data_IF_980744304934
#
_entry.id   IF_980744304934
#
_cell.length_a   1.000
_cell.length_b   1.000
_cell.length_c   1.000
_cell.angle_alpha   90.00
_cell.angle_beta   90.00
_cell.angle_gamma   90.00
#
_symmetry.space_group_name_H-M   'P 1'
#
loop_
_entity.id
_entity.type
_entity.pdbx_description
1 polymer ?
#
# COMPACT_ATOMS: atom_id res chain seq x y z
N UNK A 1 -14.79 -0.21 -15.62
CA UNK A 1 -14.61 -0.56 -13.70
C UNK A 1 -14.27 0.99 -13.16
N UNK A 2 -13.39 1.18 -13.19
CA UNK A 2 -12.85 2.59 -12.51
C UNK A 2 -14.15 3.91 -12.29
N UNK A 3 -14.67 4.08 -13.50
CA UNK A 3 -15.87 4.81 -13.70
C UNK A 3 -17.45 4.50 -13.16
N UNK A 4 -17.07 2.55 -13.62
CA UNK A 4 -18.78 2.14 -12.72
C UNK A 4 -18.36 2.37 -11.15
N UNK A 5 -17.20 1.92 -10.38
CA UNK A 5 -16.82 2.15 -9.23
C UNK A 5 -17.41 3.62 -8.59
N UNK A 6 -16.62 4.87 -9.40
CA UNK A 6 -17.08 5.79 -9.44
C UNK A 6 -18.62 6.61 -9.26
N UNK A 7 -19.27 5.55 -10.00
CA UNK A 7 -20.63 5.89 -9.66
C UNK A 7 -21.46 5.15 -9.08
N UNK A 8 -20.63 4.22 -8.23
CA UNK A 8 -21.48 2.93 -7.37
C UNK A 8 -22.15 1.84 -8.39
N UNK A 9 -21.79 2.29 -9.85
CA UNK A 9 -22.47 0.93 -10.38
C UNK A 9 -21.90 -0.43 -10.10
N UNK A 10 -22.30 -1.03 -9.63
CA UNK A 10 -21.28 -2.61 -9.52
C UNK A 10 -22.00 -3.31 -10.68
N UNK A 11 -23.18 -3.19 -11.35
CA UNK A 11 -23.98 -3.83 -12.21
C UNK A 11 -23.98 -5.47 -12.53
N UNK A 12 -24.47 -6.46 -11.81
CA UNK A 12 -24.17 -7.31 -12.40
C UNK A 12 -23.91 -8.16 -13.66
N UNK A 13 -24.24 -7.50 -14.98
CA UNK A 13 -23.73 -7.51 -16.52
C UNK A 13 -22.61 -7.24 -16.56
N UNK A 14 -21.94 -7.09 -16.16
CA UNK A 14 -20.35 -6.71 -16.21
C UNK A 14 -19.41 -7.89 -16.01
N UNK A 15 -19.11 -8.74 -16.53
CA UNK A 15 -18.46 -9.99 -15.98
C UNK A 15 -17.07 -9.67 -16.06
N UNK A 16 -16.12 -8.13 -16.20
CA UNK A 16 -15.22 -8.06 -15.23
C UNK A 16 -14.97 -7.79 -13.66
N UNK A 17 -16.38 -7.72 -13.73
CA UNK A 17 -16.54 -7.34 -12.01
C UNK A 17 -16.36 -9.17 -11.31
N UNK A 18 -16.19 -10.20 -12.08
CA UNK A 18 -15.86 -11.34 -12.11
C UNK A 18 -14.88 -11.49 -12.05
N UNK A 19 -13.92 -11.24 -12.63
CA UNK A 19 -12.28 -11.49 -12.84
C UNK A 19 -11.66 -10.33 -11.57
N UNK A 20 -11.03 -11.02 -10.78
CA UNK A 20 -10.11 -11.02 -9.59
C UNK A 20 -9.40 -9.99 -9.78
N UNK A 21 -8.45 -10.58 -11.04
CA UNK A 21 -7.25 -9.64 -11.78
C UNK A 21 -7.69 -8.10 -11.91
N UNK A 22 -9.17 -7.95 -12.18
CA UNK A 22 -9.72 -6.04 -12.50
C UNK A 22 -10.31 -6.24 -11.63
N UNK A 23 -10.49 -6.42 -10.51
CA UNK A 23 -11.15 -5.95 -9.06
C UNK A 23 -9.38 -5.32 -8.70
N UNK A 24 -8.67 -6.39 -8.62
CA UNK A 24 -7.29 -5.84 -7.91
C UNK A 24 -6.48 -4.65 -8.20
N UNK A 25 -6.86 -4.63 -9.54
CA UNK A 25 -6.30 -3.04 -10.38
C UNK A 25 -7.29 -2.59 -10.18
N UNK A 26 -8.58 -2.21 -10.18
CA UNK A 26 -9.32 -1.04 -9.39
C UNK A 26 -8.96 -0.60 -8.05
N UNK A 27 -8.66 -1.75 -7.51
CA UNK A 27 -8.42 -1.27 -6.26
C UNK A 27 -6.85 -0.67 -5.87
N UNK A 28 -5.45 -1.11 -6.72
CA UNK A 28 -4.35 -0.53 -6.90
C UNK A 28 -4.85 0.84 -7.34
N UNK A 29 -5.23 1.21 -8.46
CA UNK A 29 -5.83 2.14 -9.17
C UNK A 29 -6.59 3.59 -8.06
N UNK A 30 -7.34 2.76 -7.38
CA UNK A 30 -8.12 3.58 -6.15
C UNK A 30 -6.89 4.36 -5.24
N UNK A 31 -6.23 3.46 -4.45
CA UNK A 31 -5.01 3.93 -3.57
C UNK A 31 -4.26 4.85 -4.47
N UNK A 32 -3.71 4.65 -5.69
CA UNK A 32 -2.51 5.55 -6.42
C UNK A 32 -2.85 6.72 -6.59
N UNK A 33 -4.58 7.04 -7.26
CA UNK A 33 -5.13 8.22 -7.73
C UNK A 33 -5.81 9.28 -6.46
N UNK A 34 -5.64 8.74 -5.10
CA UNK A 34 -5.64 9.81 -3.68
C UNK A 34 -4.82 10.86 -4.07
N UNK A 35 -5.08 12.24 -4.07
CA UNK A 35 -4.58 13.23 -3.92
C UNK A 35 -3.59 13.36 -2.66
N UNK A 36 -3.83 12.80 -1.68
CA UNK A 36 -2.50 12.57 -0.36
C UNK A 36 -2.52 10.89 -0.23
N UNK A 37 -1.09 9.99 -0.59
CA UNK A 37 -1.20 9.31 -0.43
C UNK A 37 -1.56 8.35 1.06
N UNK A 38 -1.90 7.16 1.12
CA UNK A 38 -2.53 6.45 2.05
C UNK A 38 -2.02 7.11 3.67
N UNK A 39 -0.19 6.69 3.19
CA UNK A 39 0.51 6.75 4.23
C UNK A 39 0.92 8.23 4.09
N UNK A 40 0.79 9.18 3.72
CA UNK A 40 0.16 10.84 3.62
C UNK A 40 2.19 11.35 3.15
N UNK A 41 1.88 11.87 2.69
CA UNK A 41 3.16 12.95 2.30
C UNK A 41 3.51 13.34 3.02
N UNK A 42 2.99 14.08 4.16
CA UNK A 42 3.85 14.29 5.61
C UNK A 42 4.72 13.64 5.71
N UNK A 43 4.32 12.17 6.28
CA UNK A 43 4.90 11.25 7.08
C UNK A 43 6.23 10.45 6.14
N UNK A 44 6.19 11.15 4.89
CA UNK A 44 7.10 10.33 3.83
C UNK A 44 8.40 9.92 4.22
N UNK A 45 8.85 11.18 5.06
CA UNK A 45 10.42 11.25 4.93
C UNK A 45 10.27 10.16 6.30
N UNK A 46 10.03 10.55 7.32
CA UNK A 46 9.80 9.61 8.49
C UNK A 46 10.33 8.57 8.16
N UNK A 47 8.98 7.82 7.77
CA UNK A 47 8.60 6.72 7.03
C UNK A 47 9.86 5.89 6.64
N UNK A 48 10.61 6.74 5.37
CA UNK A 48 11.39 6.39 4.66
C UNK A 48 12.90 6.37 5.64
N UNK A 49 13.10 6.88 6.46
CA UNK A 49 14.28 6.70 7.56
C UNK A 49 14.16 5.65 8.50
N UNK A 50 12.95 5.50 8.92
CA UNK A 50 12.65 4.35 9.85
C UNK A 50 13.08 3.02 8.51
N UNK A 51 12.59 2.97 7.66
CA UNK A 51 12.77 1.96 6.85
C UNK A 51 14.32 1.58 6.78
N UNK A 52 15.31 2.57 7.05
CA UNK A 52 16.78 2.48 6.73
C UNK A 52 17.27 1.61 8.64
N UNK A 53 16.38 1.95 9.32
CA UNK A 53 16.59 1.10 10.37
C UNK A 53 17.29 -0.24 10.48
N UNK A 54 18.32 -0.70 10.96
CA UNK A 54 18.83 -2.28 10.79
C UNK A 54 17.65 -3.00 11.84
N UNK A 55 18.22 -2.77 13.15
CA UNK A 55 17.46 -3.35 13.78
C UNK A 55 15.96 -3.57 13.89
N UNK A 56 15.46 -4.67 13.48
CA UNK A 56 14.02 -5.21 12.91
C UNK A 56 13.24 -4.67 14.29
N UNK A 57 13.38 -4.63 15.62
CA UNK A 57 12.56 -4.10 16.81
C UNK A 57 12.61 -3.13 16.52
N UNK A 58 14.02 -2.25 16.20
CA UNK A 58 13.48 -0.47 16.55
C UNK A 58 12.93 -0.12 15.28
N UNK A 59 13.29 -0.61 13.95
CA UNK A 59 12.17 -0.40 12.96
C UNK A 59 10.89 -0.64 12.77
N UNK A 60 10.35 -1.91 14.01
CA UNK A 60 8.62 -2.19 13.95
C UNK A 60 8.29 -0.86 14.52
N UNK A 61 9.08 -0.74 16.23
CA UNK A 61 8.38 0.21 16.99
C UNK A 61 8.54 2.02 16.38
N UNK A 62 9.24 2.07 15.48
CA UNK A 62 9.56 3.68 14.95
C UNK A 62 7.83 3.33 13.75
N UNK A 63 7.90 2.43 12.77
CA UNK A 63 7.00 2.53 12.02
C UNK A 63 5.46 2.81 12.82
N UNK A 64 5.30 2.01 13.88
CA UNK A 64 4.24 1.67 14.41
C UNK A 64 3.93 2.71 14.96
N UNK A 65 4.43 3.83 15.79
CA UNK A 65 4.25 4.83 15.96
C UNK A 65 3.52 5.78 15.26
N UNK A 66 4.74 5.81 13.84
CA UNK A 66 4.08 6.61 12.06
C UNK A 66 2.70 6.37 11.79
N UNK A 67 2.61 4.90 12.40
CA UNK A 67 1.22 4.46 11.35
C UNK A 67 0.31 5.05 12.83
N UNK A 68 0.49 5.21 14.19
CA UNK A 68 -0.42 5.80 14.86
C UNK A 68 -0.24 7.41 14.99
N UNK A 69 0.28 8.30 14.05
CA UNK A 69 0.35 9.64 14.14
C UNK A 69 -0.67 9.86 12.65
N UNK A 70 -1.03 8.74 11.73
CA UNK A 70 -1.62 9.14 10.71
C UNK A 70 -3.28 9.30 11.05
N UNK A 71 -3.82 10.73 10.01
CA UNK A 71 -5.59 10.72 10.68
C UNK A 71 -6.12 9.86 10.51
N UNK A 72 -6.89 9.85 11.57
CA UNK A 72 -8.19 8.78 11.25
C UNK A 72 -8.15 7.84 10.37
N UNK A 73 -9.31 8.04 9.05
CA UNK A 73 -9.15 7.65 7.89
C UNK A 73 -7.89 7.26 7.57
N UNK A 74 -7.19 7.60 7.19
CA UNK A 74 -5.45 7.13 6.59
C UNK A 74 -5.37 5.72 7.47
N UNK A 75 -5.42 5.74 8.63
CA UNK A 75 -5.23 4.76 10.05
C UNK A 75 -5.98 3.52 9.64
N UNK A 76 -7.11 3.75 10.20
CA UNK A 76 -8.02 3.30 10.04
C UNK A 76 -8.47 1.95 8.10
N UNK A 77 -8.34 2.70 7.54
CA UNK A 77 -8.21 2.24 5.80
C UNK A 77 -6.50 1.78 5.54
N UNK A 78 -5.32 1.90 6.55
CA UNK A 78 -4.32 1.29 5.87
C UNK A 78 -4.37 -0.12 7.19
N UNK A 79 -4.82 -0.04 8.00
CA UNK A 79 -5.17 -1.53 9.05
C UNK A 79 -5.62 -2.27 8.24
N UNK A 80 -7.18 -1.65 7.64
CA UNK A 80 -8.13 -2.68 6.93
C UNK A 80 -7.62 -3.12 5.73
N UNK A 81 -6.34 -2.88 4.95
CA UNK A 81 -6.01 -3.45 3.90
C UNK A 81 -4.94 -4.01 4.14
N UNK A 82 -3.99 -3.61 5.09
CA UNK A 82 -2.94 -4.17 5.59
C UNK A 82 -3.14 -5.86 6.09
N UNK A 83 -4.50 -5.86 6.57
CA UNK A 83 -5.01 -6.73 7.01
C UNK A 83 -5.56 -8.00 6.05
N UNK A 84 -6.16 -7.73 5.02
CA UNK A 84 -6.62 -8.07 4.04
C UNK A 84 -4.78 -8.26 3.29
N UNK A 85 -3.86 -7.87 2.82
CA UNK A 85 -2.73 -8.56 2.41
C UNK A 85 -2.07 -9.49 3.23
N UNK A 86 -2.06 -9.37 4.49
CA UNK A 86 -1.35 -10.29 5.38
C UNK A 86 -2.13 -11.92 5.25
N UNK A 87 -3.74 -12.06 4.84
CA UNK A 87 -4.30 -12.99 4.91
C UNK A 87 -3.92 -13.44 3.07
N UNK A 88 -3.80 -12.94 2.14
CA UNK A 88 -3.61 -12.87 0.93
C UNK A 88 -1.91 -14.02 0.58
N UNK A 89 -1.06 -12.94 1.92
CA UNK A 89 -0.01 -13.43 2.15
C UNK A 89 0.30 -14.87 2.84
N UNK A 90 -0.95 -15.32 3.82
CA UNK A 90 -0.84 -16.52 4.29
C UNK A 90 -1.26 -17.59 3.56
N UNK A 91 -1.47 -17.17 1.99
CA UNK A 91 -2.31 -18.07 1.24
C UNK A 91 -1.12 -17.97 -0.06
N UNK A 92 -0.11 -17.89 -0.10
CA UNK A 92 1.14 -17.71 -0.86
C UNK A 92 2.04 -19.29 -1.36
N UNK A 93 1.45 -20.42 -0.93
CA UNK A 93 1.76 -21.97 -1.36
C UNK A 93 1.11 -21.71 -2.54
N UNK A 94 -0.40 -21.14 -2.75
CA UNK A 94 -1.21 -21.39 -3.39
C UNK A 94 -1.31 -20.06 -4.42
N UNK A 95 -1.29 -18.70 -4.24
CA UNK A 95 -1.49 -17.68 -5.14
C UNK A 95 0.01 -17.10 -5.28
N UNK A 96 1.07 -17.75 -5.15
CA UNK A 96 2.47 -17.26 -5.18
C UNK A 96 2.67 -15.56 -4.64
N UNK A 97 1.67 -14.88 -3.72
CA UNK A 97 1.99 -14.10 -3.12
C UNK A 97 2.41 -13.70 -1.95
N UNK A 98 3.65 -14.15 -1.40
CA UNK A 98 4.26 -13.40 0.01
C UNK A 98 4.15 -11.65 0.22
N UNK A 99 3.77 -11.81 1.36
CA UNK A 99 4.51 -10.46 1.82
C UNK A 99 5.16 -9.69 0.75
N UNK A 100 6.62 -10.07 0.80
CA UNK A 100 7.44 -9.09 0.05
C UNK A 100 6.79 -9.52 -1.70
N UNK A 101 6.44 -10.03 -2.43
CA UNK A 101 5.58 -9.81 -3.66
C UNK A 101 4.56 -9.01 -3.76
N UNK A 102 3.96 -8.68 -2.66
CA UNK A 102 2.63 -7.80 -2.38
C UNK A 102 3.62 -6.55 -2.28
N UNK A 103 4.38 -6.39 -1.39
CA UNK A 103 5.43 -4.88 -0.94
C UNK A 103 5.82 -4.79 -2.27
N UNK A 104 5.80 -4.99 -3.37
CA UNK A 104 6.44 -5.03 -4.53
C UNK A 104 5.46 -4.06 -4.95
N UNK A 105 3.88 -4.79 -5.20
CA UNK A 105 3.57 -3.85 -5.89
C UNK A 105 2.26 -2.60 -4.92
N UNK A 106 2.48 -2.66 -3.16
CA UNK A 106 1.87 -1.86 -3.03
C UNK A 106 2.75 -0.82 -2.37
N UNK A 107 3.74 -1.04 -2.25
CA UNK A 107 4.96 0.29 -1.52
C UNK A 107 4.71 1.20 -2.41
N UNK A 108 5.18 1.39 -3.64
CA UNK A 108 5.36 2.77 -4.37
C UNK A 108 3.59 2.97 -4.65
N UNK A 109 2.50 2.22 -3.94
CA UNK A 109 1.24 2.77 -4.58
C UNK A 109 0.97 3.40 -3.16
N UNK A 110 1.15 3.08 -1.79
CA UNK A 110 0.90 3.36 -0.51
C UNK A 110 1.45 4.65 -0.49
N UNK A 111 2.61 4.28 -0.55
CA UNK A 111 4.43 5.60 0.02
C UNK A 111 4.93 6.21 -1.12
N UNK A 112 4.38 7.14 -1.29
CA UNK A 112 4.59 8.25 -2.34
C UNK A 112 5.21 9.40 -1.98
N UNK A 113 6.36 9.87 -2.85
CA UNK A 113 7.23 11.33 -2.80
C UNK A 113 6.09 12.26 -3.41
N UNK A 114 5.88 13.26 -2.48
CA UNK A 114 4.75 14.56 -3.31
C UNK A 114 5.74 15.17 -4.44
N UNK A 115 7.28 15.15 -4.88
CA UNK A 115 8.09 15.57 -5.26
C UNK A 115 8.15 14.35 -6.91
N UNK A 116 8.04 14.89 -7.58
CA UNK A 116 7.87 13.71 -9.01
C UNK A 116 9.36 13.57 -9.65
N UNK A 117 10.82 14.11 -8.85
CA UNK A 117 12.03 13.59 -9.04
C UNK A 117 11.91 11.95 -9.32
N UNK A 118 12.70 11.77 -10.83
CA UNK A 118 13.14 10.27 -10.76
C UNK A 118 14.07 9.60 -9.93
N UNK A 119 14.89 10.38 -9.44
CA UNK A 119 15.90 10.14 -9.09
C UNK A 119 15.66 9.60 -7.71
N UNK A 120 14.96 10.60 -6.62
CA UNK A 120 14.59 10.26 -5.70
C UNK A 120 13.68 8.94 -5.70
N UNK A 121 12.72 8.90 -6.20
CA UNK A 121 11.69 7.96 -6.94
C UNK A 121 12.67 6.18 -6.82
N UNK A 122 13.51 6.34 -7.78
CA UNK A 122 14.23 5.24 -8.10
C UNK A 122 14.88 4.80 -6.33
N UNK A 123 15.51 5.60 -6.04
CA UNK A 123 16.10 5.40 -4.78
C UNK A 123 15.06 4.76 -3.26
N UNK A 124 14.23 5.29 -3.70
CA UNK A 124 13.65 5.30 -2.41
C UNK A 124 12.46 3.87 -2.52
N UNK A 125 12.28 3.50 -4.09
CA UNK A 125 11.24 2.63 -3.82
C UNK A 125 11.31 1.18 -2.93
N UNK A 126 12.71 0.93 -2.68
CA UNK A 126 13.28 -0.28 -2.32
C UNK A 126 12.59 0.08 -1.02
N UNK A 127 13.09 1.06 -0.12
CA UNK A 127 13.01 1.43 0.96
C UNK A 127 10.82 1.45 1.41
N UNK A 128 10.22 2.44 0.39
CA UNK A 128 8.89 1.93 -0.09
C UNK A 128 8.13 0.36 0.33
N UNK A 129 9.11 -0.57 -0.28
CA UNK A 129 8.51 -2.45 -0.32
C UNK A 129 8.88 -2.75 0.85
N UNK A 130 10.01 -2.20 1.13
CA UNK A 130 10.70 -2.67 3.07
C UNK A 130 9.56 -2.35 3.92
N UNK A 131 9.23 -1.00 4.02
CA UNK A 131 7.86 -0.79 4.72
C UNK A 131 6.95 -1.56 4.69
N UNK A 132 6.40 -1.25 3.42
CA UNK A 132 5.10 -1.92 3.31
C UNK A 132 4.96 -3.87 3.41
N UNK A 133 6.39 -4.49 3.33
CA UNK A 133 6.56 -5.59 3.86
C UNK A 133 6.65 -5.79 4.97
N UNK A 134 7.05 -4.64 6.12
CA UNK A 134 7.26 -4.89 8.03
C UNK A 134 6.15 -4.84 8.14
N UNK A 135 4.81 -4.04 7.37
CA UNK A 135 3.41 -3.98 8.27
C UNK A 135 2.71 -5.09 7.88
N UNK A 136 2.85 -5.75 6.69
CA UNK A 136 2.19 -6.86 6.38
C UNK A 136 2.12 -8.68 6.87
#
# INVERSE_FOLDING_TARGET
LTESFNRGDFGESDWRWNDVNAISSVMKSFFRKLPDPLVTSELYGAVIEASKLEPEQERLNCIKRLVDDLPDPHYSTLRYLVGHLSRVAGSSDVNKMNARNLATVFGPTLVRSADDNMATMMADMPHQCRIVETLI
#
